data_IF_826171966239
#
_entry.id   IF_826171966239
#
_cell.length_a   1.000
_cell.length_b   1.000
_cell.length_c   1.000
_cell.angle_alpha   90.00
_cell.angle_beta   90.00
_cell.angle_gamma   90.00
#
_symmetry.space_group_name_H-M   'P 1'
#
loop_
_entity.id
_entity.type
_entity.pdbx_description
1 polymer ?
#
# COMPACT_ATOMS: atom_id res chain seq x y z
N UNK A 1 15.26 14.23 -6.96
CA UNK A 1 14.06 13.02 -7.45
C UNK A 1 13.53 12.77 -6.15
N UNK A 2 12.22 13.17 -6.34
CA UNK A 2 11.43 12.92 -5.56
C UNK A 2 11.29 11.32 -4.68
N UNK A 3 11.23 11.09 -3.42
CA UNK A 3 11.19 9.80 -2.83
C UNK A 3 10.32 8.68 -3.37
N UNK A 4 9.41 9.07 -3.88
CA UNK A 4 8.45 8.47 -4.31
C UNK A 4 9.04 7.95 -5.31
N UNK A 5 9.21 9.01 -6.18
CA UNK A 5 9.49 8.35 -7.77
C UNK A 5 10.74 7.42 -7.75
N UNK A 6 11.54 7.50 -6.59
CA UNK A 6 12.90 6.43 -6.30
C UNK A 6 12.65 5.12 -6.17
N UNK A 7 11.28 5.14 -5.32
CA UNK A 7 10.79 3.63 -4.62
C UNK A 7 9.91 3.44 -5.95
N UNK A 8 9.05 3.75 -6.61
CA UNK A 8 8.47 3.47 -7.49
C UNK A 8 8.95 2.68 -8.92
N UNK A 9 10.11 3.39 -9.56
CA UNK A 9 11.20 3.12 -10.49
C UNK A 9 11.79 1.55 -10.03
N UNK A 10 12.40 1.70 -8.51
CA UNK A 10 12.97 0.45 -7.69
C UNK A 10 12.22 -0.76 -8.08
N UNK A 11 10.83 -0.37 -7.69
CA UNK A 11 9.12 -1.82 -7.76
C UNK A 11 9.16 -1.86 -9.18
N UNK A 12 9.17 -0.74 -10.24
CA UNK A 12 8.57 -1.33 -11.75
C UNK A 12 9.78 -2.20 -12.25
N UNK A 13 10.97 -1.58 -11.74
CA UNK A 13 12.32 -2.59 -12.27
C UNK A 13 12.06 -3.62 -11.84
N UNK A 14 12.02 -3.86 -10.35
CA UNK A 14 11.71 -5.53 -9.85
C UNK A 14 10.18 -6.11 -10.58
N UNK A 15 9.38 -5.71 -11.00
CA UNK A 15 8.41 -5.98 -12.14
C UNK A 15 6.90 -5.86 -11.00
N UNK A 16 7.09 -5.44 -9.93
CA UNK A 16 5.77 -4.97 -9.41
C UNK A 16 4.94 -3.94 -10.65
N UNK A 17 3.60 -3.71 -10.03
CA UNK A 17 2.80 -2.70 -10.94
C UNK A 17 2.32 -1.56 -9.88
N UNK A 18 2.59 -0.44 -10.34
CA UNK A 18 2.78 0.43 -9.08
C UNK A 18 1.48 1.99 -9.97
N UNK A 19 1.02 3.00 -8.62
CA UNK A 19 0.01 3.27 -8.94
C UNK A 19 -0.10 4.41 -7.88
N UNK A 20 1.12 5.73 -8.94
CA UNK A 20 0.99 6.74 -8.10
C UNK A 20 0.54 8.20 -7.94
N UNK A 21 -0.16 8.69 -7.13
CA UNK A 21 -1.36 9.60 -7.45
C UNK A 21 -0.95 10.93 -6.32
N UNK A 22 -1.72 11.89 -6.78
CA UNK A 22 -1.86 13.09 -6.07
C UNK A 22 -3.14 13.48 -5.48
N UNK A 23 -3.26 14.04 -4.88
CA UNK A 23 -4.36 15.05 -3.98
C UNK A 23 -4.05 16.57 -3.26
N UNK A 24 -4.33 17.56 -3.92
CA UNK A 24 -3.88 18.83 -3.27
C UNK A 24 -1.79 18.29 -3.41
N UNK A 25 -1.82 18.11 -1.74
CA UNK A 25 -0.87 18.22 -1.12
C UNK A 25 -0.57 16.83 -0.24
N UNK A 26 -0.84 15.56 -1.21
CA UNK A 26 -0.71 14.36 -0.30
C UNK A 26 -0.21 13.87 -1.24
N UNK A 27 0.31 12.76 -1.04
CA UNK A 27 0.91 11.60 -2.32
C UNK A 27 0.97 10.15 -1.95
N UNK A 28 0.63 9.31 -2.80
CA UNK A 28 -0.09 7.96 -2.69
C UNK A 28 0.75 7.23 -3.77
N UNK A 29 2.08 6.69 -3.04
CA UNK A 29 2.28 5.30 -4.14
C UNK A 29 1.86 4.17 -3.89
N UNK A 30 0.64 3.43 -4.29
CA UNK A 30 0.45 1.80 -4.07
C UNK A 30 1.30 0.84 -4.92
N UNK A 31 1.66 -0.04 -4.68
CA UNK A 31 2.35 -1.52 -5.36
C UNK A 31 2.49 -2.15 -4.95
N UNK A 32 2.55 -3.51 -5.80
CA UNK A 32 2.01 -5.08 -5.70
C UNK A 32 2.80 -5.38 -6.79
N UNK A 33 3.42 -6.72 -6.55
CA UNK A 33 3.87 -8.14 -7.23
C UNK A 33 2.93 -8.31 -8.07
N UNK A 34 3.51 -7.97 -9.58
CA UNK A 34 2.57 -8.65 -10.65
C UNK A 34 2.23 -10.03 -10.74
N UNK A 35 1.42 -10.69 -10.04
CA UNK A 35 1.24 -12.33 -9.55
C UNK A 35 -0.16 -12.07 -9.50
N UNK A 36 -1.04 -13.42 -9.83
CA UNK A 36 -2.30 -13.70 -9.45
C UNK A 36 -3.10 -13.21 -8.34
N UNK A 37 -1.96 -12.96 -7.43
CA UNK A 37 -2.62 -13.08 -5.79
C UNK A 37 -1.34 -12.34 -5.14
N UNK A 38 -1.78 -11.26 -4.50
CA UNK A 38 -0.66 -10.44 -3.74
C UNK A 38 -1.16 -9.38 -2.91
N UNK A 39 -0.40 -8.88 -2.03
CA UNK A 39 -0.62 -7.29 -1.04
C UNK A 39 -0.97 -6.25 -1.78
N UNK A 40 -1.13 -5.67 -1.83
CA UNK A 40 -1.11 -3.93 -2.13
C UNK A 40 -0.18 -3.32 -0.96
N UNK A 41 0.26 -2.84 -1.07
CA UNK A 41 1.56 -1.87 -0.41
C UNK A 41 1.12 -0.60 -0.86
N UNK A 42 1.28 0.49 0.31
CA UNK A 42 0.85 1.99 -0.07
C UNK A 42 2.21 2.71 0.78
N UNK A 43 2.15 3.48 0.28
CA UNK A 43 3.56 4.69 0.75
C UNK A 43 2.33 6.12 0.61
N UNK A 44 1.97 6.48 1.88
CA UNK A 44 1.27 8.27 1.99
C UNK A 44 1.82 9.13 2.82
N UNK A 45 2.42 10.09 1.98
CA UNK A 45 2.40 11.43 2.50
C UNK A 45 1.06 12.51 2.41
N UNK A 46 0.94 12.66 4.02
CA UNK A 46 0.24 13.92 4.46
C UNK A 46 1.08 14.97 4.38
N UNK A 47 0.72 15.75 3.67
CA UNK A 47 1.31 17.50 3.94
C UNK A 47 1.32 17.82 4.81
N UNK A 48 0.92 17.88 6.19
CA UNK A 48 -0.23 18.61 7.14
C UNK A 48 1.10 18.16 7.87
N UNK A 49 2.08 16.81 7.77
CA UNK A 49 2.65 16.88 9.21
C UNK A 49 4.35 16.34 8.29
N UNK A 50 3.83 16.28 6.69
CA UNK A 50 5.17 15.73 6.47
C UNK A 50 5.93 14.41 6.62
N UNK A 51 5.47 14.07 7.33
CA UNK A 51 5.79 12.16 7.57
C UNK A 51 4.70 11.36 6.22
N UNK A 52 6.04 10.43 6.31
CA UNK A 52 5.39 9.37 5.25
C UNK A 52 4.58 8.12 6.03
N UNK A 53 3.74 7.79 5.70
CA UNK A 53 3.25 6.66 5.68
C UNK A 53 3.19 5.54 5.50
N UNK A 54 3.53 4.03 5.67
CA UNK A 54 3.87 3.01 5.00
C UNK A 54 2.81 1.60 5.73
N UNK A 55 2.05 1.03 5.04
CA UNK A 55 1.32 0.24 5.06
C UNK A 55 0.87 -0.80 3.85
N UNK A 56 0.05 -1.30 4.10
CA UNK A 56 -0.80 -2.32 3.02
C UNK A 56 -2.32 -2.03 3.47
N UNK A 57 -3.27 -2.39 2.47
CA UNK A 57 -4.16 -2.64 2.18
C UNK A 57 -5.06 -3.68 2.86
N UNK A 58 -6.29 -3.62 3.22
CA UNK A 58 -6.88 -4.84 4.21
C UNK A 58 -7.93 -4.15 3.76
N UNK A 59 -8.88 -5.90 3.38
CA UNK A 59 -10.43 -5.58 3.00
C UNK A 59 -10.97 -6.14 4.30
N UNK A 60 -11.75 -5.58 5.08
CA UNK A 60 -12.28 -5.56 6.09
C UNK A 60 -13.82 -5.02 6.12
N UNK A 61 -15.32 -6.47 6.23
CA UNK A 61 -16.26 -6.07 6.14
C UNK A 61 -16.63 -5.10 4.67
N UNK A 62 -16.01 -6.20 3.97
CA UNK A 62 -16.24 -5.59 2.76
C UNK A 62 -16.07 -4.31 1.69
N UNK A 63 -14.82 -3.75 2.53
CA UNK A 63 -14.15 -2.23 2.12
C UNK A 63 -13.19 -2.53 2.36
N UNK A 64 -12.34 -1.52 1.21
CA UNK A 64 -10.93 -1.88 1.24
C UNK A 64 -10.22 -0.41 2.08
N UNK A 65 -9.39 -0.73 2.71
CA UNK A 65 -8.67 0.43 3.55
C UNK A 65 -7.83 0.46 3.17
N UNK A 66 -6.75 1.32 3.46
CA UNK A 66 -5.17 1.01 3.31
C UNK A 66 -4.75 1.74 5.50
N UNK A 67 -3.89 0.66 5.55
CA UNK A 67 -3.88 0.36 7.01
C UNK A 67 -1.76 0.50 7.34
N UNK A 68 -1.93 1.74 7.60
CA UNK A 68 -0.41 2.02 8.34
C UNK A 68 -0.17 1.72 9.52
N UNK A 69 1.13 1.32 9.08
CA UNK A 69 2.06 0.39 10.68
C UNK A 69 3.34 0.90 11.31
N UNK A 70 3.65 1.35 10.30
CA UNK A 70 5.25 2.75 10.34
C UNK A 70 4.80 3.79 9.61
N UNK A 71 5.90 4.97 10.32
CA UNK A 71 5.65 6.34 9.38
C UNK A 71 7.35 6.78 10.13
N UNK A 72 7.90 7.44 8.97
CA UNK A 72 9.12 8.60 8.99
C UNK A 72 8.98 9.63 8.79
N UNK A 73 9.92 10.17 8.43
CA UNK A 73 10.10 11.38 7.83
C UNK A 73 10.81 10.99 6.29
N UNK A 74 10.91 11.92 5.11
CA UNK A 74 11.19 11.49 3.83
C UNK A 74 12.56 10.62 3.86
N UNK A 75 12.22 9.77 3.91
CA UNK A 75 13.29 8.44 4.29
C UNK A 75 13.12 7.19 3.36
N UNK A 76 14.40 7.44 2.39
CA UNK A 76 13.86 6.00 1.42
C UNK A 76 14.49 4.71 1.95
N UNK A 77 15.19 4.97 2.41
CA UNK A 77 15.64 3.50 3.25
C UNK A 77 15.23 2.55 3.78
N UNK A 78 14.36 3.81 4.94
CA UNK A 78 13.23 3.15 5.95
C UNK A 78 12.17 2.52 5.57
N UNK A 79 11.85 3.72 4.18
CA UNK A 79 10.34 2.90 3.80
C UNK A 79 10.56 1.71 2.91
N UNK A 80 12.03 1.57 1.93
CA UNK A 80 12.03 0.15 1.25
C UNK A 80 11.79 -0.54 2.45
N UNK A 81 12.91 -0.58 3.37
CA UNK A 81 13.19 -1.41 4.20
C UNK A 81 11.78 -1.81 5.45
N UNK A 82 10.42 -1.14 5.43
CA UNK A 82 9.24 -1.04 5.99
C UNK A 82 8.59 -2.22 4.77
N UNK A 83 8.50 -1.45 3.35
CA UNK A 83 7.85 -2.31 2.81
C UNK A 83 8.23 -4.15 2.42
N UNK A 84 9.44 -4.15 2.28
CA UNK A 84 10.29 -5.37 2.42
C UNK A 84 9.77 -6.32 4.11
N UNK A 85 9.84 -5.72 5.11
CA UNK A 85 9.29 -6.53 6.22
C UNK A 85 7.72 -6.61 5.97
N UNK A 86 7.11 -5.87 5.57
CA UNK A 86 5.56 -5.71 5.40
C UNK A 86 5.11 -7.09 4.15
N UNK A 87 6.11 -7.71 3.38
CA UNK A 87 6.15 -8.70 2.28
C UNK A 87 6.39 -10.10 2.88
N UNK A 88 7.22 -9.80 4.11
CA UNK A 88 8.23 -10.89 4.89
C UNK A 88 6.91 -11.00 5.79
N UNK A 89 6.57 -10.23 6.37
CA UNK A 89 5.34 -10.68 7.78
C UNK A 89 4.06 -11.04 7.01
N UNK A 90 3.92 -11.23 5.72
CA UNK A 90 2.73 -11.35 5.16
C UNK A 90 2.13 -12.42 4.33
N UNK A 91 3.38 -13.31 3.82
CA UNK A 91 3.52 -14.78 3.37
C UNK A 91 1.93 -15.72 4.01
N UNK A 92 1.22 -15.26 5.52
CA UNK A 92 0.67 -16.06 6.21
C UNK A 92 -0.51 -15.21 5.94
N UNK A 93 -1.64 -15.44 5.67
CA UNK A 93 -3.10 -14.89 6.04
C UNK A 93 -3.25 -14.62 7.63
N UNK A 94 -3.61 -13.14 8.26
CA UNK A 94 -4.12 -13.15 9.60
C UNK A 94 -5.05 -14.12 9.89
N UNK A 95 -4.36 -15.50 10.24
CA UNK A 95 -5.42 -15.82 10.99
C UNK A 95 -5.82 -15.79 12.67
N UNK A 96 -6.40 -14.98 12.96
CA UNK A 96 -6.86 -14.70 14.01
C UNK A 96 -7.26 -15.73 14.89
N UNK A 97 -7.06 -16.49 15.92
CA UNK A 97 -7.88 -17.55 16.08
C UNK A 97 -9.30 -17.49 16.69
N UNK A 98 -9.93 -16.35 17.23
CA UNK A 98 -10.84 -16.48 17.79
C UNK A 98 -11.84 -15.39 17.65
N UNK A 99 -11.53 -14.97 16.13
CA UNK A 99 -12.49 -14.08 14.91
C UNK A 99 -13.26 -14.55 14.17
N UNK A 100 -14.48 -14.58 14.36
CA UNK A 100 -15.82 -15.21 12.81
C UNK A 100 -14.67 -15.16 12.14
N UNK A 101 -15.14 -16.27 11.10
CA UNK A 101 -14.35 -15.69 10.01
C UNK A 101 -14.76 -14.04 9.11
N UNK A 102 -15.93 -13.93 8.93
CA UNK A 102 -16.01 -12.50 8.54
C UNK A 102 -15.66 -11.42 9.00
N UNK A 103 -15.05 -11.55 10.46
CA UNK A 103 -14.62 -10.24 11.24
C UNK A 103 -12.68 -10.68 10.77
N UNK A 104 -12.37 -11.41 9.89
CA UNK A 104 -10.70 -11.68 10.01
C UNK A 104 -10.73 -10.66 8.40
N UNK A 105 -9.43 -9.57 8.47
CA UNK A 105 -9.03 -8.84 7.69
C UNK A 105 -8.81 -9.29 6.60
N UNK A 106 -8.89 -9.52 5.02
CA UNK A 106 -8.21 -10.15 4.03
C UNK A 106 -7.23 -9.18 3.52
N UNK A 107 -5.99 -9.60 3.11
CA UNK A 107 -4.32 -9.08 2.71
C UNK A 107 -4.25 -9.14 1.06
N UNK A 108 -4.84 -10.21 1.09
CA UNK A 108 -4.41 -11.01 -0.48
C UNK A 108 -5.36 -10.65 -1.30
N UNK A 109 -5.36 -10.03 -2.37
CA UNK A 109 -6.44 -9.36 -3.86
C UNK A 109 -6.06 -10.36 -4.89
N UNK A 110 -7.23 -11.11 -5.53
CA UNK A 110 -6.76 -11.55 -6.88
C UNK A 110 -7.05 -10.31 -7.90
N UNK A 111 -7.78 -9.36 -7.73
CA UNK A 111 -7.96 -8.23 -8.29
C UNK A 111 -7.26 -6.89 -8.34
N UNK A 112 -6.06 -7.19 -7.63
CA UNK A 112 -5.24 -5.71 -7.25
C UNK A 112 -5.48 -4.27 -8.08
N UNK A 113 -5.66 -4.28 -8.94
CA UNK A 113 -5.55 -3.36 -10.18
C UNK A 113 -6.64 -2.66 -9.68
N UNK A 114 -8.08 -3.42 -9.55
CA UNK A 114 -8.96 -2.91 -9.50
C UNK A 114 -9.64 -2.32 -8.18
N UNK A 115 -8.37 -3.23 -7.14
CA UNK A 115 -8.43 -2.62 -5.71
C UNK A 115 -7.94 -1.23 -6.05
N UNK A 116 -6.72 -1.11 -6.64
CA UNK A 116 -5.62 0.29 -6.14
C UNK A 116 -6.61 1.10 -6.82
N UNK A 117 -7.06 0.88 -8.12
CA UNK A 117 -8.05 2.31 -8.66
C UNK A 117 -9.09 2.79 -8.18
N UNK A 118 -9.94 1.66 -7.56
CA UNK A 118 -11.20 2.09 -6.62
C UNK A 118 -10.52 2.52 -5.73
N UNK A 119 -9.83 2.17 -4.95
CA UNK A 119 -9.66 2.91 -3.31
C UNK A 119 -9.22 4.62 -3.82
N UNK A 120 -8.16 4.71 -4.97
CA UNK A 120 -7.59 5.66 -4.94
C UNK A 120 -8.91 6.82 -5.81
N UNK A 121 -9.75 6.12 -6.46
CA UNK A 121 -10.93 7.14 -6.88
C UNK A 121 -11.69 7.52 -5.78
N UNK A 122 -12.42 6.33 -4.84
CA UNK A 122 -12.91 6.33 -3.72
C UNK A 122 -12.13 8.08 -2.59
N UNK A 123 -10.94 7.55 -2.64
CA UNK A 123 -10.21 8.48 -2.02
C UNK A 123 -10.05 10.08 -2.79
N UNK A 124 -10.48 10.24 -4.27
CA UNK A 124 -10.34 11.87 -4.24
C UNK A 124 -8.76 11.99 -5.14
N UNK A 125 -8.41 10.57 -5.34
CA UNK A 125 -6.56 10.96 -6.09
C UNK A 125 -6.91 10.87 -7.24
N UNK A 126 -6.39 11.75 -8.22
CA UNK A 126 -5.93 11.74 -9.49
C UNK A 126 -4.72 10.98 -9.75
N UNK A 127 -4.98 10.01 -10.94
CA UNK A 127 -3.84 9.33 -11.78
C UNK A 127 -2.80 10.52 -12.37
N UNK A 128 -1.58 10.97 -11.96
CA UNK A 128 -0.66 11.94 -12.60
C UNK A 128 -0.19 11.56 -13.65
#
# INVERSE_FOLDING_TARGET
>A
MNTFRRIESLYRENGYKTHYAEKKHNRILLLYPNTKKSKIYGVHMDSDYGLVNVGCMELFRGESSLLFRDCCYDDYNFIVSKIKKVDEDTTIELNVPYAEPCLRPHLLFENQEDVANSFLKNNGYSES
#
